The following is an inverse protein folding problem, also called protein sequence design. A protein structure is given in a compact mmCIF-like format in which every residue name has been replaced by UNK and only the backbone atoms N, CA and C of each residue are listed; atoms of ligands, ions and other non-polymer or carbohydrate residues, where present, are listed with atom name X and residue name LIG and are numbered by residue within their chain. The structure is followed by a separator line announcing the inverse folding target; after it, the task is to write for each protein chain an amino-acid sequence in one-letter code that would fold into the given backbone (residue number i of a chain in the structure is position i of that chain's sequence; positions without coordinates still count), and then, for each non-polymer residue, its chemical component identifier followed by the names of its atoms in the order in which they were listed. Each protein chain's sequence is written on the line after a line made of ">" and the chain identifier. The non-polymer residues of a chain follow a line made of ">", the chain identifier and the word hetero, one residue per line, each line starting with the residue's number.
data_IF_214884866348
#
_entry.id   IF_214884866348
#
_cell.length_a   1.000
_cell.length_b   1.000
_cell.length_c   1.000
_cell.angle_alpha   90.00
_cell.angle_beta   90.00
_cell.angle_gamma   90.00
#
_symmetry.space_group_name_H-M   'P 1'
#
loop_
_entity.id
_entity.type
_entity.pdbx_description
1 polymer ?
#
# COMPACT_ATOMS: atom_id res chain seq x y z
N UNK A 1 -28.90 28.34 52.90
CA UNK A 1 -29.78 28.06 51.35
C UNK A 1 -28.84 28.63 50.43
N UNK A 2 -28.33 27.83 49.33
CA UNK A 2 -28.36 27.94 47.96
C UNK A 2 -28.84 26.60 47.40
N UNK A 3 -29.78 26.05 47.07
CA UNK A 3 -30.27 25.21 46.49
C UNK A 3 -29.49 25.06 45.35
N UNK A 4 -28.81 23.45 45.09
CA UNK A 4 -28.26 22.94 43.70
C UNK A 4 -29.46 23.19 42.67
N UNK A 5 -28.70 24.02 41.65
CA UNK A 5 -29.58 24.21 40.29
C UNK A 5 -29.33 22.42 39.59
N UNK A 6 -30.17 22.27 39.22
CA UNK A 6 -30.87 21.04 38.36
C UNK A 6 -30.06 20.43 37.26
N UNK A 7 -29.36 20.08 37.08
CA UNK A 7 -28.36 18.82 35.88
C UNK A 7 -30.01 18.11 35.42
N UNK A 8 -30.63 19.13 33.96
CA UNK A 8 -31.30 18.61 33.57
C UNK A 8 -30.81 17.12 32.81
N UNK A 9 -30.77 15.82 33.74
CA UNK A 9 -30.64 14.87 32.95
C UNK A 9 -31.96 14.10 31.46
N UNK A 10 -31.47 15.25 30.41
CA UNK A 10 -32.00 15.04 28.79
C UNK A 10 -31.31 14.43 28.14
N UNK A 11 -31.67 12.83 28.88
CA UNK A 11 -31.14 11.35 28.23
C UNK A 11 -31.54 11.67 26.43
N UNK A 12 -30.32 11.53 25.58
CA UNK A 12 -30.53 11.68 24.53
C UNK A 12 -31.39 10.13 24.44
N UNK A 13 -32.33 10.41 22.96
CA UNK A 13 -32.70 8.95 22.79
C UNK A 13 -31.86 8.54 21.87
N UNK A 14 -31.81 7.11 21.86
CA UNK A 14 -30.67 6.59 21.16
C UNK A 14 -30.74 7.05 19.23
N UNK A 15 -29.80 7.20 18.60
CA UNK A 15 -30.05 7.29 17.47
C UNK A 15 -31.50 6.14 16.45
N UNK A 16 -32.25 6.38 15.60
CA UNK A 16 -32.80 5.51 15.22
C UNK A 16 -32.11 4.63 14.32
N UNK A 17 -32.15 3.18 14.45
CA UNK A 17 -31.99 2.09 13.79
C UNK A 17 -31.82 1.95 12.43
N UNK A 18 -30.86 2.19 11.25
CA UNK A 18 -31.18 2.06 10.06
C UNK A 18 -30.09 0.69 10.10
N UNK A 19 -30.95 -0.14 8.97
CA UNK A 19 -30.13 -1.74 8.29
C UNK A 19 -29.21 -1.59 8.27
N UNK A 20 -28.18 -1.90 8.15
CA UNK A 20 -27.07 -1.96 7.62
C UNK A 20 -27.06 -2.38 6.25
N UNK A 21 -26.24 -1.19 5.54
CA UNK A 21 -25.98 -1.86 4.02
C UNK A 21 -25.48 -3.67 3.47
N UNK A 22 -25.89 -4.31 2.81
CA UNK A 22 -24.90 -5.36 2.44
C UNK A 22 -24.10 -4.88 1.61
N UNK A 23 -22.72 -5.83 2.38
CA UNK A 23 -21.05 -4.82 0.99
C UNK A 23 -20.91 -6.28 0.55
N UNK A 24 -20.64 -6.88 -1.17
CA UNK A 24 -19.90 -7.85 -2.12
C UNK A 24 -18.79 -7.05 -2.33
N UNK A 25 -17.86 -8.20 -2.21
CA UNK A 25 -16.35 -7.99 -3.55
C UNK A 25 -16.78 -8.61 -4.55
N UNK A 26 -16.32 -7.38 -5.78
CA UNK A 26 -17.03 -7.16 -7.19
C UNK A 26 -15.67 -7.44 -7.90
N UNK A 27 -14.64 -7.51 -7.53
CA UNK A 27 -13.31 -7.72 -7.83
C UNK A 27 -12.33 -7.70 -7.58
N UNK A 28 -11.05 -8.04 -8.18
CA UNK A 28 -9.97 -8.74 -7.49
C UNK A 28 -8.73 -8.57 -8.32
N UNK A 29 -7.56 -8.22 -7.29
CA UNK A 29 -6.16 -7.44 -7.95
C UNK A 29 -5.37 -8.05 -6.67
N UNK A 30 -4.02 -8.73 -7.84
CA UNK A 30 -3.46 -9.47 -7.28
C UNK A 30 -1.68 -9.14 -7.57
N UNK A 31 -0.88 -8.69 -6.51
CA UNK A 31 0.22 -8.46 -7.06
C UNK A 31 1.32 -9.46 -6.09
N UNK A 32 2.20 -10.50 -6.25
CA UNK A 32 2.32 -11.10 -5.17
C UNK A 32 4.28 -12.00 -5.50
N UNK A 33 4.65 -12.38 -4.62
CA UNK A 33 5.80 -12.96 -5.20
C UNK A 33 5.57 -14.44 -6.08
N UNK A 34 4.14 -15.12 -6.06
CA UNK A 34 4.10 -15.86 -6.78
C UNK A 34 3.12 -15.08 -8.24
N UNK A 35 3.51 -14.11 -8.61
CA UNK A 35 3.22 -13.78 -9.85
C UNK A 35 2.59 -12.32 -9.99
N UNK A 36 2.31 -11.54 -11.05
CA UNK A 36 1.48 -10.84 -11.13
C UNK A 36 0.24 -11.05 -11.89
N UNK A 37 -1.03 -10.71 -11.10
CA UNK A 37 -2.35 -11.06 -11.54
C UNK A 37 -2.85 -12.16 -10.55
N UNK A 38 -4.68 -12.13 -10.09
CA UNK A 38 -5.15 -13.02 -9.66
C UNK A 38 -5.24 -14.36 -10.05
N UNK A 39 -5.53 -14.56 -11.86
CA UNK A 39 -5.19 -16.08 -12.13
C UNK A 39 -3.54 -16.60 -12.00
N UNK A 40 -2.81 -16.00 -12.68
CA UNK A 40 -1.37 -16.61 -12.41
C UNK A 40 -0.85 -16.45 -11.00
N UNK A 41 -1.25 -15.42 -9.88
CA UNK A 41 -1.12 -16.24 -8.35
C UNK A 41 -2.15 -17.41 -7.74
N UNK A 42 -3.48 -17.56 -8.19
CA UNK A 42 -4.15 -18.45 -7.99
C UNK A 42 -4.09 -19.54 -8.24
N UNK A 43 -3.57 -19.53 -9.67
CA UNK A 43 -3.15 -20.91 -10.39
C UNK A 43 -1.84 -21.30 -9.49
N UNK A 44 -0.69 -20.60 -9.39
CA UNK A 44 0.75 -21.10 -8.53
C UNK A 44 0.18 -21.03 -7.19
N UNK A 45 -0.72 -20.54 -6.53
CA UNK A 45 -0.71 -21.29 -5.35
C UNK A 45 -1.14 -22.72 -5.17
N UNK A 46 -2.33 -22.91 -5.96
CA UNK A 46 -2.73 -23.97 -6.14
C UNK A 46 -2.05 -25.28 -6.52
N UNK A 47 -0.99 -25.14 -7.40
CA UNK A 47 0.07 -25.79 -7.89
C UNK A 47 1.10 -26.48 -6.75
N UNK A 48 1.25 -25.49 -5.47
CA UNK A 48 2.08 -25.64 -4.59
C UNK A 48 3.81 -24.72 -4.93
N UNK A 49 3.26 -23.94 -5.92
CA UNK A 49 4.45 -23.14 -6.11
C UNK A 49 4.73 -22.44 -4.83
N UNK A 50 6.34 -22.08 -4.99
CA UNK A 50 7.08 -21.22 -3.50
C UNK A 50 7.90 -20.20 -4.34
N UNK A 51 7.01 -18.39 -4.07
CA UNK A 51 7.81 -17.52 -4.49
C UNK A 51 9.28 -17.12 -3.52
N UNK A 52 9.67 -18.29 -2.35
CA UNK A 52 10.59 -17.54 -1.12
C UNK A 52 11.87 -17.82 -2.23
N UNK A 53 13.13 -17.11 -2.24
CA UNK A 53 14.35 -17.41 -2.65
C UNK A 53 15.60 -16.90 -1.70
N UNK A 54 16.45 -16.85 -2.22
CA UNK A 54 17.95 -16.81 -1.29
C UNK A 54 17.53 -14.91 -1.78
N UNK A 55 17.92 -14.20 -0.88
CA UNK A 55 18.42 -12.77 -0.99
C UNK A 55 19.76 -12.81 -1.81
N UNK A 56 19.47 -11.89 -2.30
CA UNK A 56 20.65 -11.48 -3.38
C UNK A 56 21.31 -9.67 -2.75
N UNK A 57 22.20 -9.25 -2.97
CA UNK A 57 23.09 -7.61 -3.02
C UNK A 57 21.70 -6.96 -3.55
N UNK A 58 21.26 -6.85 -4.16
CA UNK A 58 20.63 -6.42 -5.39
C UNK A 58 19.43 -6.18 -4.51
N UNK A 59 18.36 -7.40 -3.74
CA UNK A 59 17.50 -6.92 -3.03
C UNK A 59 17.08 -6.36 -1.61
N UNK A 60 18.73 -5.52 -0.94
CA UNK A 60 18.94 -4.98 -0.35
C UNK A 60 18.48 -3.73 -0.84
N UNK A 61 18.62 -3.41 -1.81
CA UNK A 61 18.03 -1.64 -2.01
C UNK A 61 18.88 -0.85 -1.30
N UNK A 62 20.04 -1.12 -1.42
CA UNK A 62 21.23 0.30 -0.73
C UNK A 62 22.32 0.89 -1.80
N UNK A 63 21.04 1.74 -2.50
CA UNK A 63 21.98 2.40 -3.42
C UNK A 63 22.73 3.31 -3.28
N UNK A 64 22.18 4.27 -2.40
CA UNK A 64 23.33 5.41 -1.79
C UNK A 64 24.87 5.16 -0.96
N UNK A 65 25.13 3.49 -1.16
CA UNK A 65 26.19 3.41 -0.09
C UNK A 65 27.16 2.30 -1.60
N UNK A 66 28.34 2.92 -1.01
CA UNK A 66 29.60 1.80 -1.45
C UNK A 66 29.38 0.31 -1.74
N UNK A 67 30.19 -0.34 -2.40
CA UNK A 67 29.98 -1.84 -2.46
C UNK A 67 29.91 -2.30 -1.37
N UNK A 68 31.63 -1.86 -0.89
CA UNK A 68 32.29 -2.62 0.94
C UNK A 68 31.27 -2.76 1.64
N UNK A 69 30.40 -1.41 1.95
CA UNK A 69 29.60 -1.13 2.67
C UNK A 69 28.46 -2.44 2.76
N UNK A 70 27.67 -2.50 1.32
CA UNK A 70 26.75 -3.09 0.96
C UNK A 70 27.16 -4.93 1.00
N UNK A 71 28.36 -5.18 0.66
CA UNK A 71 29.14 -6.53 1.13
C UNK A 71 29.00 -6.86 2.28
N UNK A 72 29.52 -6.22 3.35
CA UNK A 72 29.47 -6.41 4.68
C UNK A 72 27.94 -6.10 5.57
N UNK A 73 26.91 -5.53 4.87
CA UNK A 73 25.55 -5.40 5.47
C UNK A 73 25.36 -6.75 5.06
N UNK A 74 25.32 -6.85 3.80
CA UNK A 74 24.74 -8.59 3.32
C UNK A 74 25.43 -9.68 4.18
N UNK A 75 26.68 -9.75 4.52
CA UNK A 75 27.74 -10.85 4.98
C UNK A 75 26.78 -10.78 6.77
N UNK A 76 25.98 -9.94 7.22
CA UNK A 76 25.91 -9.87 8.48
C UNK A 76 24.50 -9.89 8.94
N UNK A 77 23.45 -9.91 7.76
CA UNK A 77 22.46 -10.55 7.87
C UNK A 77 22.26 -12.16 8.22
N UNK A 78 21.40 -11.80 9.34
CA UNK A 78 21.31 -13.46 10.09
C UNK A 78 19.99 -13.99 9.18
N UNK A 79 19.27 -13.58 8.48
CA UNK A 79 18.15 -14.25 7.18
C UNK A 79 18.64 -13.66 6.42
N UNK A 80 18.60 -14.63 4.64
CA UNK A 80 19.15 -14.47 3.77
C UNK A 80 17.90 -15.23 2.73
N UNK A 81 16.76 -15.07 2.53
CA UNK A 81 15.85 -15.80 2.50
C UNK A 81 14.50 -14.79 2.28
N UNK A 82 13.81 -14.39 0.90
CA UNK A 82 12.41 -13.79 0.92
C UNK A 82 11.72 -13.85 0.02
N UNK A 83 10.98 -13.54 -0.33
CA UNK A 83 10.02 -14.11 -0.93
C UNK A 83 9.29 -12.94 -1.96
N UNK A 84 9.90 -12.57 -3.24
CA UNK A 84 9.94 -11.28 -3.66
C UNK A 84 9.12 -11.04 -5.09
N UNK A 85 8.30 -10.34 -5.58
CA UNK A 85 7.94 -9.69 -6.82
C UNK A 85 8.33 -10.36 -7.96
N UNK A 86 8.28 -11.23 -8.77
CA UNK A 86 8.98 -11.16 -9.72
C UNK A 86 8.57 -9.93 -10.69
N UNK A 87 9.64 -9.85 -11.31
CA UNK A 87 10.07 -8.16 -11.79
C UNK A 87 10.41 -8.32 -13.42
N UNK A 88 10.10 -7.85 -14.40
CA UNK A 88 10.07 -8.41 -15.90
C UNK A 88 8.94 -8.00 -16.92
N UNK A 89 9.50 -8.26 -17.78
CA UNK A 89 8.03 -8.13 -19.15
C UNK A 89 7.77 -9.38 -19.11
N UNK A 90 7.88 -10.68 -18.57
CA UNK A 90 7.68 -11.66 -19.10
C UNK A 90 5.87 -12.18 -18.46
N UNK A 91 5.52 -12.90 -19.12
CA UNK A 91 3.78 -12.95 -18.51
C UNK A 91 3.70 -13.64 -16.86
N UNK A 92 2.84 -12.51 -16.29
CA UNK A 92 3.19 -12.55 -14.96
C UNK A 92 3.94 -12.12 -13.89
N UNK A 93 5.23 -11.67 -14.68
CA UNK A 93 6.07 -10.73 -14.40
C UNK A 93 5.23 -8.83 -14.28
N UNK A 94 5.70 -8.54 -12.72
CA UNK A 94 5.79 -6.82 -12.82
C UNK A 94 6.68 -6.22 -13.57
N UNK A 95 5.95 -6.11 -14.62
CA UNK A 95 6.27 -4.83 -15.70
C UNK A 95 6.50 -3.30 -14.67
N UNK A 96 8.05 -2.92 -14.60
CA UNK A 96 8.00 -1.81 -13.56
C UNK A 96 7.71 -0.53 -14.23
N UNK A 97 8.37 -0.76 -15.54
CA UNK A 97 8.35 0.39 -16.54
C UNK A 97 6.88 0.96 -17.04
N UNK A 98 5.37 0.14 -16.95
CA UNK A 98 4.33 0.22 -16.85
C UNK A 98 3.67 1.38 -15.79
N UNK A 99 4.75 1.22 -14.73
CA UNK A 99 3.96 2.19 -13.65
C UNK A 99 4.73 2.97 -13.37
N UNK A 100 5.74 3.00 -14.05
CA UNK A 100 6.86 3.94 -13.86
C UNK A 100 6.78 5.40 -14.51
N UNK A 101 6.52 4.74 -16.14
CA UNK A 101 6.66 5.65 -17.01
C UNK A 101 7.81 7.27 -17.03
N UNK A 102 8.34 7.52 -18.37
CA UNK A 102 9.30 8.51 -18.28
C UNK A 102 9.65 9.46 -18.19
N UNK A 103 8.95 10.02 -17.43
CA UNK A 103 8.94 11.71 -16.84
C UNK A 103 8.57 11.81 -15.35
N UNK A 104 8.16 11.25 -15.15
CA UNK A 104 8.06 11.26 -13.52
C UNK A 104 7.92 9.54 -12.64
N UNK A 105 9.46 9.25 -13.43
CA UNK A 105 9.69 7.84 -12.36
C UNK A 105 10.43 8.52 -11.01
N UNK A 106 10.80 9.33 -10.98
CA UNK A 106 11.38 9.94 -9.32
C UNK A 106 10.13 10.17 -8.16
N UNK A 107 9.00 9.93 -8.79
CA UNK A 107 8.13 10.72 -7.87
C UNK A 107 6.97 9.65 -6.68
N UNK A 108 7.15 8.02 -7.07
CA UNK A 108 6.33 7.18 -6.54
C UNK A 108 7.43 5.96 -6.24
N UNK A 109 7.30 5.72 -4.96
CA UNK A 109 7.97 4.57 -4.33
C UNK A 109 7.31 3.23 -5.00
N UNK A 110 8.08 2.20 -4.78
CA UNK A 110 7.86 0.78 -5.20
C UNK A 110 5.91 0.34 -4.35
N UNK A 111 6.16 0.63 -2.94
CA UNK A 111 4.67 -0.18 -2.69
C UNK A 111 3.67 0.85 -3.14
N UNK A 112 3.58 2.12 -3.38
CA UNK A 112 2.75 2.48 -4.50
C UNK A 112 2.72 2.06 -6.00
N UNK A 113 3.46 1.55 -6.33
CA UNK A 113 3.76 0.97 -7.96
C UNK A 113 2.68 -0.13 -7.76
N UNK A 114 3.08 -1.13 -6.39
CA UNK A 114 2.39 -2.75 -6.15
C UNK A 114 1.00 -2.22 -6.12
N UNK A 115 0.27 -0.98 -5.21
CA UNK A 115 -1.03 -0.75 -4.91
C UNK A 115 -1.91 0.21 -6.26
N UNK A 116 -0.97 0.28 -7.46
CA UNK A 116 -1.89 0.77 -8.52
C UNK A 116 -1.58 -0.39 -9.32
N UNK A 117 -1.03 -0.97 -9.43
CA UNK A 117 -0.90 -2.49 -10.28
C UNK A 117 -2.34 -3.47 -9.76
N UNK A 118 -1.90 -3.61 -8.51
CA UNK A 118 -3.64 -4.45 -8.15
C UNK A 118 -5.11 -3.72 -8.46
N UNK A 119 -5.11 -2.37 -7.80
CA UNK A 119 -6.23 -1.81 -7.83
C UNK A 119 -6.50 -1.67 -9.21
N UNK A 120 -5.53 -1.47 -10.28
CA UNK A 120 -5.65 -1.33 -11.99
C UNK A 120 -6.47 -3.12 -12.56
N UNK A 121 -5.93 -4.23 -11.79
CA UNK A 121 -6.85 -5.45 -12.14
C UNK A 121 -7.98 -5.64 -11.17
N UNK A 122 -8.18 -4.92 -9.72
CA UNK A 122 -9.37 -5.11 -9.69
C UNK A 122 -10.85 -4.56 -10.41
N UNK A 123 -9.89 -3.24 -10.40
CA UNK A 123 -11.11 -2.29 -11.23
C UNK A 123 -11.41 -2.57 -12.26
N UNK A 124 -10.91 -3.39 -13.01
CA UNK A 124 -11.24 -4.16 -14.28
C UNK A 124 -11.69 -5.23 -14.49
N UNK A 125 -11.59 -6.13 -13.65
CA UNK A 125 -12.48 -7.20 -13.30
C UNK A 125 -13.99 -7.06 -12.68
N UNK A 126 -14.18 -6.18 -11.82
CA UNK A 126 -15.19 -5.62 -11.52
C UNK A 126 -15.91 -4.71 -12.24
N UNK A 127 -15.34 -3.84 -13.33
CA UNK A 127 -15.53 -3.77 -14.61
C UNK A 127 -16.27 -2.17 -14.14
N UNK A 128 -15.80 -1.63 -13.22
CA UNK A 128 -16.02 -0.31 -12.52
C UNK A 128 -14.96 0.89 -12.88
N UNK A 129 -15.54 1.89 -13.92
CA UNK A 129 -14.39 2.76 -14.19
C UNK A 129 -16.07 4.35 -14.63
N UNK A 130 -16.31 4.78 -13.28
CA UNK A 130 -17.09 5.70 -13.88
C UNK A 130 -16.72 7.00 -14.33
N UNK A 131 -17.61 7.41 -15.04
CA UNK A 131 -17.95 8.96 -16.16
C UNK A 131 -17.83 9.94 -15.55
N UNK A 132 -19.60 9.83 -15.00
CA UNK A 132 -20.18 11.02 -14.25
C UNK A 132 -19.48 10.90 -12.58
N UNK A 133 -19.60 12.61 -12.57
CA UNK A 133 -18.75 13.32 -11.03
C UNK A 133 -19.55 12.77 -9.97
N UNK A 134 -20.98 11.90 -9.72
CA UNK A 134 -21.87 11.58 -8.66
C UNK A 134 -20.88 10.09 -8.28
N UNK A 135 -20.81 9.21 -9.29
CA UNK A 135 -20.04 7.97 -8.80
C UNK A 135 -18.63 8.10 -8.46
N UNK A 136 -17.97 9.49 -9.49
CA UNK A 136 -16.36 9.27 -8.70
C UNK A 136 -16.71 9.91 -7.29
N UNK A 137 -17.50 10.82 -6.71
CA UNK A 137 -17.79 11.31 -5.03
C UNK A 137 -18.22 10.30 -4.47
N UNK A 138 -19.16 8.99 -4.83
CA UNK A 138 -19.13 8.13 -4.52
C UNK A 138 -18.25 6.32 -4.32
N UNK A 139 -17.21 6.77 -4.90
CA UNK A 139 -16.49 5.95 -5.28
C UNK A 139 -15.12 6.54 -4.27
N UNK A 140 -14.24 5.59 -3.08
CA UNK A 140 -13.69 5.84 -2.12
C UNK A 140 -12.35 4.76 -2.39
N UNK A 141 -11.31 5.13 -1.67
CA UNK A 141 -9.88 4.44 -1.81
C UNK A 141 -9.63 4.17 -0.09
N UNK A 142 -9.22 2.68 0.37
CA UNK A 142 -8.55 2.78 1.95
C UNK A 142 -7.91 1.74 1.41
N UNK A 143 -6.30 2.31 1.13
CA UNK A 143 -4.99 1.12 1.06
C UNK A 143 -4.17 1.31 1.79
N UNK A 144 -4.06 0.84 2.82
CA UNK A 144 -2.86 0.95 3.64
C UNK A 144 -1.75 0.05 3.33
N UNK A 145 -0.05 0.42 4.29
CA UNK A 145 0.58 0.31 3.85
C UNK A 145 1.26 -0.14 5.61
N UNK A 146 2.53 -1.22 5.69
CA UNK A 146 2.90 -1.22 7.17
C UNK A 146 4.22 -0.40 7.28
N UNK A 147 4.34 -0.34 6.60
CA UNK A 147 6.47 0.62 6.53
C UNK A 147 6.89 1.38 5.56
N UNK A 148 5.77 1.81 4.56
CA UNK A 148 6.34 2.61 3.37
C UNK A 148 7.78 1.93 2.64
N UNK A 149 8.39 3.50 2.39
CA UNK A 149 9.48 3.54 1.83
C UNK A 149 11.10 3.41 2.11
N UNK A 150 11.20 2.32 3.68
CA UNK A 150 12.64 2.38 4.83
C UNK A 150 13.96 2.88 3.75
N UNK A 151 13.86 2.11 2.08
CA UNK A 151 15.01 2.41 1.38
C UNK A 151 15.09 4.03 0.72
N UNK A 152 14.17 4.46 0.90
CA UNK A 152 14.18 6.06 0.66
C UNK A 152 14.42 6.58 1.99
N UNK A 153 14.14 6.11 3.01
CA UNK A 153 14.52 7.03 4.04
C UNK A 153 16.19 7.19 4.38
N UNK A 154 16.91 5.62 4.28
CA UNK A 154 18.11 5.00 4.33
C UNK A 154 18.63 6.04 3.52
N UNK A 155 18.35 6.51 2.22
CA UNK A 155 19.24 6.91 1.08
C UNK A 155 19.22 8.48 1.45
N UNK A 156 18.08 9.20 2.20
CA UNK A 156 17.73 10.32 2.49
C UNK A 156 19.18 10.36 3.50
N UNK A 157 18.69 9.62 4.88
CA UNK A 157 19.97 9.78 5.89
C UNK A 157 21.43 9.57 5.21
N UNK A 158 22.06 8.91 4.53
CA UNK A 158 22.77 8.82 3.68
C UNK A 158 23.50 9.89 3.60
N UNK A 159 22.80 10.40 2.26
CA UNK A 159 22.70 12.59 2.15
C UNK A 159 23.04 13.17 3.34
N UNK A 160 22.43 12.95 4.22
CA UNK A 160 22.76 14.13 5.35
C UNK A 160 24.14 13.60 5.60
N UNK A 161 25.02 12.30 5.98
CA UNK A 161 26.16 12.10 6.42
C UNK A 161 27.02 12.63 5.26
N UNK A 162 26.56 12.68 3.97
CA UNK A 162 27.30 13.29 3.13
C UNK A 162 27.46 14.49 2.60
N UNK A 163 26.70 15.69 3.55
CA UNK A 163 26.62 16.77 3.69
C UNK A 163 25.95 17.55 2.12
N UNK A 164 25.08 16.15 1.95
CA UNK A 164 24.38 16.97 0.46
C UNK A 164 23.03 17.13 0.28
N UNK A 165 22.48 16.89 1.68
CA UNK A 165 21.19 17.23 1.85
C UNK A 165 20.23 17.90 0.86
N UNK A 166 20.77 19.71 0.00
CA UNK A 166 20.18 19.84 -1.32
C UNK A 166 19.86 19.01 -2.32
N UNK A 167 20.42 17.68 -2.49
CA UNK A 167 19.83 16.86 -3.59
C UNK A 167 18.59 16.14 -3.25
N UNK A 168 18.12 16.31 -2.30
CA UNK A 168 16.98 15.62 -1.75
C UNK A 168 16.23 15.67 -2.66
N UNK A 169 15.38 14.94 -3.11
CA UNK A 169 13.71 15.16 -4.02
C UNK A 169 12.92 15.79 -3.54
N UNK A 170 12.19 16.74 -4.49
CA UNK A 170 10.93 17.70 -3.70
C UNK A 170 10.22 16.48 -3.63
N UNK A 171 9.94 14.99 -4.30
CA UNK A 171 9.44 14.23 -3.90
C UNK A 171 9.53 13.27 -2.98
N UNK A 172 10.41 13.35 -1.86
CA UNK A 172 10.67 12.56 -0.85
C UNK A 172 9.19 12.28 0.44
N UNK A 173 9.14 13.10 0.51
CA UNK A 173 7.92 13.16 1.11
C UNK A 173 6.64 12.57 0.72
N UNK A 174 6.38 12.79 0.04
CA UNK A 174 4.92 11.88 -1.11
C UNK A 174 5.49 10.38 -1.21
N UNK A 175 6.98 10.21 -1.46
CA UNK A 175 7.25 8.68 -1.62
C UNK A 175 7.36 8.05 -0.13
N UNK A 176 7.19 8.36 0.98
CA UNK A 176 7.64 7.55 2.14
C UNK A 176 6.44 7.52 3.04
N UNK A 177 5.12 8.37 2.40
CA UNK A 177 3.87 8.49 3.05
C UNK A 177 2.95 7.49 2.51
N UNK A 178 2.91 6.64 4.00
CA UNK A 178 1.69 5.38 3.43
C UNK A 178 0.69 5.53 2.91
N UNK A 179 -0.14 6.47 3.10
CA UNK A 179 -1.43 7.00 2.38
C UNK A 179 -1.38 7.31 1.11
N UNK A 180 -0.21 7.22 1.13
CA UNK A 180 0.16 7.90 -0.70
C UNK A 180 -0.63 6.51 -2.15
N UNK A 181 -0.47 5.32 -1.35
CA UNK A 181 -0.90 4.32 -2.15
C UNK A 181 -2.10 4.27 -2.56
N UNK A 182 -3.02 4.89 -1.60
CA UNK A 182 -4.29 4.99 -1.41
C UNK A 182 -4.97 6.49 -2.57
N UNK A 183 -3.82 7.63 -1.93
CA UNK A 183 -3.97 8.64 -3.01
C UNK A 183 -3.65 8.67 -4.42
N UNK A 184 -2.82 7.73 -4.74
CA UNK A 184 -1.99 7.60 -6.17
C UNK A 184 -3.54 6.77 -6.99
N UNK A 185 -4.25 6.12 -6.36
CA UNK A 185 -4.89 5.14 -6.81
C UNK A 185 -6.40 6.23 -6.66
N UNK A 186 -6.55 6.96 -5.89
CA UNK A 186 -7.61 7.95 -6.14
C UNK A 186 -7.24 8.52 -7.28
N UNK A 187 -5.98 9.39 -7.14
CA UNK A 187 -5.64 10.23 -8.13
C UNK A 187 -5.48 9.75 -9.64
N UNK A 188 -4.94 8.39 -9.85
CA UNK A 188 -5.14 7.78 -10.91
C UNK A 188 -6.55 7.59 -11.50
N UNK A 189 -7.90 7.17 -10.92
CA UNK A 189 -8.84 7.21 -11.36
C UNK A 189 -9.93 8.17 -11.42
N UNK A 190 -9.53 9.27 -10.34
CA UNK A 190 -10.91 10.18 -10.48
C UNK A 190 -11.55 9.87 -8.96
N UNK A 191 -11.36 9.17 -8.47
CA UNK A 191 -11.96 8.80 -7.11
C UNK A 191 -11.79 9.70 -6.01
N UNK A 192 -13.20 10.38 -5.50
CA UNK A 192 -13.83 11.50 -4.67
C UNK A 192 -14.06 11.09 -3.44
N UNK A 193 -14.57 9.86 -3.16
CA UNK A 193 -15.22 9.54 -1.88
C UNK A 193 -14.27 9.41 -1.02
N UNK A 194 -14.34 8.54 -0.12
CA UNK A 194 -13.21 8.73 0.87
C UNK A 194 -11.85 7.97 0.79
N UNK A 195 -11.09 8.80 0.72
CA UNK A 195 -9.80 8.87 1.05
C UNK A 195 -8.71 8.22 2.03
N UNK A 196 -8.94 6.84 2.49
CA UNK A 196 -8.25 6.14 3.53
C UNK A 196 -7.28 5.45 4.09
N UNK A 197 -6.33 5.34 4.76
CA UNK A 197 -4.81 4.26 4.70
C UNK A 197 -4.79 4.15 6.07
N UNK A 198 -5.06 2.66 6.34
CA UNK A 198 -4.95 2.07 7.81
C UNK A 198 -3.30 1.91 8.14
N UNK A 199 -2.57 2.20 9.36
CA UNK A 199 -1.57 1.74 9.57
C UNK A 199 -1.24 0.46 10.67
N UNK A 200 -1.19 -0.60 10.55
CA UNK A 200 -1.69 -1.68 11.99
C UNK A 200 -0.58 -2.64 11.55
N UNK A 201 0.62 -2.61 11.50
CA UNK A 201 1.39 -3.85 11.09
C UNK A 201 1.19 -4.83 9.87
N UNK A 202 0.69 -6.30 10.26
CA UNK A 202 0.94 -7.26 9.61
C UNK A 202 -0.91 -7.41 9.30
N UNK A 203 -1.71 -6.67 10.26
CA UNK A 203 -3.43 -6.50 10.04
C UNK A 203 -3.47 -5.26 9.22
N UNK A 204 -2.39 -4.44 8.23
CA UNK A 204 -3.00 -3.38 7.66
C UNK A 204 -4.10 -3.66 6.90
N UNK A 205 -3.46 -4.63 5.98
CA UNK A 205 -4.84 -4.91 4.67
C UNK A 205 -6.12 -5.31 5.38
N UNK A 206 -6.25 -6.35 6.23
CA UNK A 206 -7.07 -6.70 6.54
C UNK A 206 -8.14 -5.54 7.52
N UNK A 207 -7.51 -4.62 8.28
CA UNK A 207 -8.07 -2.99 8.59
C UNK A 207 -9.20 -2.38 7.71
N UNK A 208 -8.05 -2.14 6.37
CA UNK A 208 -8.12 -1.60 5.19
C UNK A 208 -9.80 -1.86 4.53
N UNK A 209 -9.61 -3.36 4.59
CA UNK A 209 -10.73 -3.84 4.16
C UNK A 209 -12.03 -3.85 4.81
N UNK A 210 -11.89 -4.12 6.18
CA UNK A 210 -12.53 -3.75 7.13
C UNK A 210 -13.52 -2.21 7.07
N UNK A 211 -12.51 -1.53 7.04
CA UNK A 211 -12.87 0.10 7.57
C UNK A 211 -13.34 0.82 6.21
N UNK A 212 -13.27 0.08 5.19
CA UNK A 212 -13.72 0.23 3.54
C UNK A 212 -15.51 -0.38 3.77
N UNK A 213 -15.62 -1.33 4.19
CA UNK A 213 -16.45 -1.81 4.13
C UNK A 213 -17.75 -1.16 5.24
N UNK A 214 -16.92 -0.38 6.48
CA UNK A 214 -17.86 -0.18 7.16
C UNK A 214 -18.70 1.19 6.49
N UNK A 215 -17.37 1.78 6.35
CA UNK A 215 -17.62 3.38 5.05
C UNK A 215 -19.03 2.55 4.04
N UNK A 216 -18.61 1.54 3.24
CA UNK A 216 -19.99 1.32 2.52
C UNK A 216 -21.62 0.85 3.35
N UNK A 217 -20.96 0.29 4.65
CA UNK A 217 -22.47 0.23 5.19
C UNK A 217 -23.22 1.00 5.92
N UNK A 218 -22.53 1.99 6.45
CA UNK A 218 -23.09 3.32 6.53
C UNK A 218 -23.45 4.51 5.63
N UNK A 219 -23.30 4.58 4.55
CA UNK A 219 -23.34 5.44 3.47
C UNK A 219 -22.59 6.25 2.57
N UNK A 220 -21.32 5.70 3.68
CA UNK A 220 -20.41 7.20 3.33
C UNK A 220 -19.85 6.88 1.81
N UNK A 221 -19.86 5.53 1.44
CA UNK A 221 -19.47 5.57 -0.50
C UNK A 221 -20.13 3.93 -1.14
N UNK A 222 -20.36 4.51 -2.15
CA UNK A 222 -20.97 3.21 -2.54
C UNK A 222 -20.36 2.02 -3.28
N UNK A 223 -18.63 2.48 -3.81
CA UNK A 223 -17.90 1.74 -3.94
C UNK A 223 -16.49 1.78 -3.17
N UNK A 224 -15.43 1.02 -3.04
CA UNK A 224 -14.07 1.07 -2.41
C UNK A 224 -13.49 0.12 -3.13
N UNK A 225 -12.38 0.51 -3.09
CA UNK A 225 -10.88 -0.03 -3.83
C UNK A 225 -10.13 0.09 -2.42
N UNK A 226 -10.06 -1.58 -1.50
CA UNK A 226 -9.41 -1.60 -0.30
C UNK A 226 -8.56 -2.84 -0.45
N UNK A 227 -7.62 -2.16 0.12
CA UNK A 227 -6.04 -3.76 0.27
C UNK A 227 -5.34 -3.11 1.06
N UNK A 228 -4.45 -3.63 1.09
CA UNK A 228 -3.10 -3.41 1.33
C UNK A 228 -1.61 -3.81 0.37
N UNK A 229 -0.83 -2.66 1.10
CA UNK A 229 0.12 -3.23 -0.03
C UNK A 229 1.92 -2.86 0.56
N UNK A 230 2.63 -3.30 0.43
CA UNK A 230 4.01 -3.58 0.97
C UNK A 230 5.51 -3.98 0.22
N UNK A 231 6.31 -3.02 0.26
CA UNK A 231 7.36 -3.36 -0.69
C UNK A 231 8.98 -3.21 0.87
N UNK A 232 8.94 -3.88 1.45
CA UNK A 232 9.96 -3.69 2.36
C UNK A 232 11.02 -5.01 2.53
N UNK A 233 11.43 -5.22 1.17
CA UNK A 233 12.25 -5.69 1.25
C UNK A 233 13.68 -5.09 0.94
N UNK A 234 14.64 -5.02 1.90
CA UNK A 234 15.50 -3.88 1.94
C UNK A 234 16.19 -4.09 3.21
N UNK A 235 17.82 -3.99 3.19
CA UNK A 235 18.67 -3.87 4.09
C UNK A 235 17.94 -3.86 5.96
N UNK A 236 17.57 -2.78 6.02
CA UNK A 236 17.47 -2.09 7.59
C UNK A 236 15.95 -3.22 7.87
N UNK A 237 14.85 -3.37 7.27
CA UNK A 237 14.08 -4.07 7.17
C UNK A 237 14.31 -5.79 7.25
N UNK A 238 15.24 -6.18 6.72
CA UNK A 238 15.50 -7.05 7.07
C UNK A 238 16.15 -7.43 8.28
N UNK A 239 17.04 -6.89 8.31
CA UNK A 239 18.02 -6.89 9.71
C UNK A 239 17.35 -6.36 11.10
N UNK A 240 16.37 -5.73 10.45
CA UNK A 240 15.51 -4.89 11.83
C UNK A 240 14.86 -6.24 12.19
N UNK A 241 13.76 -7.01 11.38
CA UNK A 241 12.48 -8.49 11.78
C UNK A 241 13.96 -9.29 11.78
N UNK A 242 14.68 -9.36 11.68
CA UNK A 242 15.39 -10.75 11.84
C UNK A 242 16.42 -11.05 13.00
N UNK A 243 16.48 -9.79 13.51
CA UNK A 243 17.70 -10.28 14.86
C UNK A 243 17.37 -11.53 15.73
#
# INVERSE_FOLDING_TARGET
>A
QLSRHLYSSTSLAPPPLSSPRRVVVTGLGLLTPLGCGVGTTWKHLIEGKCGIRAVTTEDLKMNAFDKETLTLTFDQLTSKVAAIVPCGTAPGEFNEDLWFNAKDHRSIARFISYALCAADEALKDAKWAPTDQEQKERTGVSIGGGTGSISDILDAAQMICEKRIRRLSPFFIPRILINMASGHVSMKYGFQGPNHAAVTACATGAHSIGDAMRMVQFGDADVMVAGGTESSIDALSIAGFCK
#
